data_IF_201409040507
#
_entry.id   IF_201409040507
#
_cell.length_a   1.000
_cell.length_b   1.000
_cell.length_c   1.000
_cell.angle_alpha   90.00
_cell.angle_beta   90.00
_cell.angle_gamma   90.00
#
_symmetry.space_group_name_H-M   'P 1'
#
loop_
_entity.id
_entity.type
_entity.pdbx_description
1 polymer ?
#
# COMPACT_ATOMS: atom_id res chain seq x y z
N UNK A 1 15.61 16.17 -16.56
CA UNK A 1 16.47 14.98 -16.24
C UNK A 1 16.90 14.48 -17.59
N UNK A 2 18.13 14.12 -17.92
CA UNK A 2 18.53 13.90 -19.41
C UNK A 2 17.96 11.97 -19.19
N UNK A 3 18.01 11.67 -20.26
CA UNK A 3 17.42 10.19 -20.80
C UNK A 3 19.12 8.97 -20.13
N UNK A 4 18.70 8.30 -19.39
CA UNK A 4 19.91 7.13 -18.91
C UNK A 4 19.13 5.99 -19.95
N UNK A 5 20.00 5.51 -20.83
CA UNK A 5 19.74 4.21 -21.77
C UNK A 5 19.88 2.88 -21.28
N UNK A 6 18.69 2.19 -21.64
CA UNK A 6 18.41 0.74 -21.26
C UNK A 6 19.16 -0.22 -21.70
N UNK A 7 19.62 0.13 -23.18
CA UNK A 7 20.80 -0.72 -24.02
C UNK A 7 21.67 0.36 -24.41
N UNK A 8 22.86 0.85 -23.73
CA UNK A 8 24.09 1.14 -24.20
C UNK A 8 24.72 0.45 -25.57
N UNK A 9 24.87 -0.77 -26.13
CA UNK A 9 25.17 -1.49 -26.59
C UNK A 9 23.96 -1.52 -27.93
N UNK A 10 23.07 -0.86 -27.60
CA UNK A 10 22.08 -1.11 -29.26
C UNK A 10 22.72 -0.93 -30.42
N UNK A 11 22.89 -1.79 -31.48
CA UNK A 11 21.36 -3.03 -31.62
C UNK A 11 21.73 -4.17 -30.70
N UNK A 12 22.80 -4.76 -30.92
CA UNK A 12 23.18 -5.90 -30.26
C UNK A 12 22.33 -6.35 -29.04
N UNK A 13 22.91 -5.77 -27.62
CA UNK A 13 21.82 -6.28 -26.49
C UNK A 13 20.79 -5.86 -26.58
N UNK A 14 19.64 -5.24 -27.59
CA UNK A 14 18.36 -5.56 -27.80
C UNK A 14 17.85 -7.00 -28.00
N UNK A 15 18.82 -7.41 -29.02
CA UNK A 15 18.59 -8.87 -29.69
C UNK A 15 18.58 -10.00 -28.88
N UNK A 16 20.28 -10.02 -28.14
CA UNK A 16 20.37 -10.96 -27.11
C UNK A 16 20.36 -11.35 -25.65
N UNK A 17 19.91 -10.21 -25.11
CA UNK A 17 20.38 -9.57 -23.76
C UNK A 17 18.56 -8.76 -23.68
N UNK A 18 17.21 -8.63 -24.01
CA UNK A 18 16.21 -8.10 -23.70
C UNK A 18 16.16 -7.81 -22.01
N UNK A 19 15.69 -6.60 -21.62
CA UNK A 19 15.58 -6.44 -20.17
C UNK A 19 13.89 -6.87 -20.04
N UNK A 20 14.20 -8.12 -18.77
CA UNK A 20 12.40 -8.30 -18.61
C UNK A 20 11.21 -7.78 -18.04
N UNK A 21 10.20 -7.85 -18.58
CA UNK A 21 9.17 -6.47 -17.64
C UNK A 21 9.70 -6.54 -15.76
N UNK A 22 9.34 -5.37 -15.48
CA UNK A 22 9.59 -5.30 -13.91
C UNK A 22 8.69 -5.98 -13.51
N UNK A 23 8.70 -6.18 -12.50
CA UNK A 23 7.37 -7.43 -11.56
C UNK A 23 7.27 -6.46 -10.09
N UNK A 24 6.10 -5.70 -10.04
CA UNK A 24 6.22 -4.78 -8.78
C UNK A 24 5.18 -5.18 -7.94
N UNK A 25 4.99 -6.10 -7.62
CA UNK A 25 4.03 -6.82 -6.57
C UNK A 25 4.11 -6.95 -5.82
N UNK A 26 5.89 -7.28 -5.60
CA UNK A 26 6.95 -8.21 -4.32
C UNK A 26 7.94 -8.03 -5.28
N UNK A 27 9.24 -8.13 -4.48
CA UNK A 27 10.43 -8.61 -4.84
C UNK A 27 10.27 -9.90 -4.84
N UNK A 28 10.78 -11.07 -5.66
CA UNK A 28 10.80 -12.03 -5.61
C UNK A 28 12.12 -12.84 -5.04
N UNK A 29 13.02 -12.39 -4.77
CA UNK A 29 13.99 -12.27 -3.99
C UNK A 29 14.34 -12.57 -2.93
N UNK A 30 13.19 -11.86 -2.19
CA UNK A 30 13.05 -12.07 -0.60
C UNK A 30 11.46 -11.91 -0.23
N UNK A 31 11.34 -12.88 -0.76
CA UNK A 31 9.87 -13.45 -0.59
C UNK A 31 9.76 -13.82 0.82
N UNK A 32 8.82 -12.60 1.90
CA UNK A 32 9.09 -13.40 2.97
C UNK A 32 8.12 -14.78 3.54
N UNK A 33 8.42 -15.70 3.84
CA UNK A 33 7.60 -16.96 4.09
C UNK A 33 6.87 -17.12 5.36
N UNK A 34 6.82 -15.95 6.15
CA UNK A 34 6.50 -16.16 7.23
C UNK A 34 5.23 -14.69 7.53
N UNK A 35 4.57 -14.81 8.31
CA UNK A 35 3.40 -13.68 8.55
C UNK A 35 4.22 -12.61 9.63
N UNK A 36 4.37 -11.42 9.12
CA UNK A 36 4.57 -10.09 9.76
C UNK A 36 3.93 -10.49 11.24
N UNK A 37 5.09 -10.23 12.42
CA UNK A 37 4.73 -9.96 14.11
C UNK A 37 3.73 -8.84 13.91
N UNK A 38 2.64 -9.11 14.67
CA UNK A 38 1.71 -7.83 15.14
C UNK A 38 2.18 -6.75 15.36
N UNK A 39 2.04 -5.67 14.72
CA UNK A 39 2.67 -4.52 14.89
C UNK A 39 2.08 -3.53 16.93
N UNK A 40 3.04 -3.54 17.14
CA UNK A 40 3.19 -2.96 19.09
C UNK A 40 3.01 -0.88 18.45
N UNK A 41 1.88 -0.82 18.83
CA UNK A 41 0.81 0.23 19.39
C UNK A 41 1.41 1.19 20.64
N UNK A 42 2.63 1.86 20.82
CA UNK A 42 2.65 2.98 21.62
C UNK A 42 1.82 4.21 21.84
N UNK A 43 1.06 4.58 23.10
CA UNK A 43 0.45 5.46 23.07
C UNK A 43 0.93 6.70 23.28
N UNK A 44 2.77 6.61 24.40
CA UNK A 44 3.37 7.32 24.48
C UNK A 44 4.64 8.29 23.69
N UNK A 45 4.44 7.12 22.29
CA UNK A 45 5.35 7.92 20.96
C UNK A 45 4.61 8.59 20.31
N UNK A 46 2.81 8.44 20.24
CA UNK A 46 2.10 9.65 19.57
C UNK A 46 1.93 10.88 20.73
N UNK A 47 2.03 10.83 22.60
CA UNK A 47 2.36 11.68 22.75
C UNK A 47 3.86 12.75 22.75
N UNK A 48 4.43 11.80 22.53
CA UNK A 48 6.08 12.69 22.56
C UNK A 48 6.22 13.10 21.01
N UNK A 49 5.56 12.84 20.38
CA UNK A 49 5.43 13.69 18.48
C UNK A 49 4.51 13.86 18.71
N UNK A 50 3.46 13.94 19.38
CA UNK A 50 2.82 15.72 19.58
C UNK A 50 3.38 17.33 20.24
N UNK A 51 4.21 16.40 20.91
CA UNK A 51 4.81 17.85 21.89
C UNK A 51 6.11 18.23 20.93
N UNK A 52 6.73 17.74 20.15
CA UNK A 52 7.44 17.61 19.06
C UNK A 52 6.86 18.82 17.74
N UNK A 53 5.67 18.28 17.74
CA UNK A 53 4.93 18.76 16.63
C UNK A 53 5.05 20.37 16.83
N UNK A 54 4.02 20.03 18.20
CA UNK A 54 3.78 22.07 19.03
C UNK A 54 5.09 22.43 19.04
N UNK A 55 6.20 22.25 19.36
CA UNK A 55 7.38 23.29 19.31
C UNK A 55 7.74 23.23 18.17
N UNK A 56 7.76 22.62 17.01
CA UNK A 56 7.96 22.90 15.43
C UNK A 56 7.04 23.77 15.10
N UNK A 57 6.02 24.11 15.60
CA UNK A 57 4.55 25.01 14.97
C UNK A 57 5.17 26.29 16.48
N UNK A 58 5.61 26.05 17.32
CA UNK A 58 5.95 27.67 17.93
C UNK A 58 7.25 28.03 17.07
N UNK A 59 8.11 27.49 16.61
CA UNK A 59 9.30 27.70 15.91
C UNK A 59 8.48 28.41 14.60
N UNK A 60 7.57 28.12 13.70
CA UNK A 60 7.44 28.46 12.72
C UNK A 60 6.06 29.97 13.06
N UNK A 61 5.62 29.74 13.88
CA UNK A 61 5.12 30.85 14.23
C UNK A 61 5.91 32.19 14.78
N UNK A 62 7.39 31.75 15.25
CA UNK A 62 8.22 32.77 15.63
C UNK A 62 9.30 33.17 14.59
N UNK A 63 8.88 32.48 13.42
CA UNK A 63 9.42 32.71 12.28
C UNK A 63 10.81 32.01 12.34
N UNK A 64 11.20 31.01 12.87
CA UNK A 64 12.48 30.45 13.36
C UNK A 64 13.31 29.69 12.23
N UNK A 65 11.61 28.96 11.55
CA UNK A 65 12.26 27.70 10.38
C UNK A 65 10.67 28.10 10.09
N UNK A 66 10.78 27.67 8.21
CA UNK A 66 10.26 27.70 7.44
C UNK A 66 8.86 26.73 7.71
N UNK A 67 7.48 26.89 7.08
CA UNK A 67 6.29 26.02 7.57
C UNK A 67 6.57 24.54 6.51
N UNK A 68 7.78 24.69 5.28
CA UNK A 68 7.97 23.06 4.50
C UNK A 68 8.61 22.62 5.80
N UNK A 69 9.34 23.01 6.63
CA UNK A 69 10.39 22.50 7.60
C UNK A 69 9.02 21.60 8.32
N UNK A 70 8.56 21.95 8.83
CA UNK A 70 7.11 21.51 9.98
C UNK A 70 6.48 19.94 9.29
N UNK A 71 6.29 20.15 8.05
CA UNK A 71 5.84 19.20 7.25
C UNK A 71 6.32 17.94 7.81
N UNK A 72 7.10 17.26 8.14
CA UNK A 72 7.36 15.84 8.47
C UNK A 72 7.26 15.92 9.89
N UNK A 73 7.03 17.01 10.84
CA UNK A 73 6.47 16.69 12.24
C UNK A 73 5.10 16.43 12.48
N UNK A 74 4.50 17.50 11.34
CA UNK A 74 2.88 16.85 11.23
C UNK A 74 3.07 15.32 10.78
N UNK A 75 3.25 15.19 9.75
CA UNK A 75 2.97 13.80 9.05
C UNK A 75 3.42 12.83 9.87
N UNK A 76 4.55 12.41 11.02
CA UNK A 76 4.74 12.09 11.84
C UNK A 76 3.56 11.64 12.49
N UNK A 77 3.27 12.91 13.56
CA UNK A 77 2.18 12.89 14.23
C UNK A 77 0.84 12.69 13.63
N UNK A 78 0.53 12.69 12.91
CA UNK A 78 -0.52 12.08 11.79
C UNK A 78 -0.44 10.58 11.89
N UNK A 79 0.71 10.04 11.38
CA UNK A 79 0.64 9.08 10.74
C UNK A 79 0.55 8.15 12.64
N UNK A 80 1.01 8.47 13.41
CA UNK A 80 0.79 7.79 15.17
C UNK A 80 -0.84 8.06 15.00
N UNK A 81 -1.60 9.21 14.87
CA UNK A 81 -2.91 8.56 15.50
C UNK A 81 -3.62 8.01 14.42
N UNK A 82 -3.53 8.07 13.29
CA UNK A 82 -4.39 7.07 12.06
C UNK A 82 -3.92 5.74 12.02
N UNK A 83 -2.63 5.35 13.17
CA UNK A 83 -2.15 3.96 13.79
C UNK A 83 -2.76 3.47 14.72
N UNK A 84 -2.76 4.52 16.05
CA UNK A 84 -3.93 3.59 16.93
C UNK A 84 -5.54 4.01 16.47
N UNK A 85 -5.98 5.00 15.32
CA UNK A 85 -7.34 5.04 14.60
C UNK A 85 -7.69 3.37 14.31
N UNK A 86 -6.64 3.22 13.43
CA UNK A 86 -6.88 2.01 12.96
C UNK A 86 -6.95 0.65 13.38
N UNK A 87 -6.16 0.99 14.90
CA UNK A 87 -5.84 -0.23 15.84
C UNK A 87 -7.36 -0.08 16.34
N UNK A 88 -7.92 0.84 16.90
CA UNK A 88 -8.99 0.84 17.06
C UNK A 88 -10.30 -0.03 16.20
N UNK A 89 -10.41 0.43 15.02
CA UNK A 89 -11.28 0.10 14.36
C UNK A 89 -11.16 -1.58 14.12
N UNK A 90 -9.74 -2.19 14.37
CA UNK A 90 -9.65 -3.43 13.99
C UNK A 90 -10.05 -4.15 15.54
N UNK A 91 -10.27 -3.81 16.09
CA UNK A 91 -10.45 -3.97 17.65
C UNK A 91 -12.02 -4.05 17.98
N UNK A 92 -12.59 -3.13 17.58
CA UNK A 92 -14.44 -2.90 17.85
C UNK A 92 -15.07 -3.65 16.29
N UNK A 93 -14.46 -3.59 15.41
CA UNK A 93 -15.16 -3.78 13.99
C UNK A 93 -14.90 -5.45 13.76
N UNK A 94 -16.67 -5.78 13.62
CA UNK A 94 -16.51 -7.42 13.57
C UNK A 94 -15.73 -8.01 12.20
N UNK A 95 -15.87 -7.12 11.13
CA UNK A 95 -15.26 -7.69 9.72
C UNK A 95 -14.55 -7.76 9.76
N UNK A 96 -13.21 -7.09 10.36
CA UNK A 96 -11.89 -7.04 10.63
C UNK A 96 -11.64 -8.39 11.26
N UNK A 97 -12.22 -9.23 12.35
CA UNK A 97 -12.22 -10.14 12.45
C UNK A 97 -12.26 -11.64 12.12
N UNK A 98 -13.17 -11.38 11.11
CA UNK A 98 -13.70 -12.14 10.06
C UNK A 98 -12.56 -12.36 9.17
N UNK A 99 -12.12 -11.29 9.07
CA UNK A 99 -11.05 -10.80 7.62
C UNK A 99 -9.79 -11.89 7.98
N UNK A 100 -9.43 -11.37 9.58
CA UNK A 100 -8.05 -12.17 10.48
C UNK A 100 -8.07 -13.80 10.30
N UNK A 101 -9.12 -14.16 10.96
CA UNK A 101 -9.54 -15.85 10.95
C UNK A 101 -9.45 -16.09 9.05
N UNK A 102 -10.11 -15.48 7.74
CA UNK A 102 -9.77 -16.10 6.42
C UNK A 102 -8.60 -16.36 6.42
N UNK A 103 -7.50 -15.57 6.77
CA UNK A 103 -5.92 -15.40 5.98
C UNK A 103 -5.36 -16.01 6.65
N UNK A 104 -5.44 -15.95 7.74
CA UNK A 104 -3.94 -16.53 8.44
C UNK A 104 -3.73 -18.47 8.39
N UNK A 105 -4.61 -19.12 8.72
CA UNK A 105 -4.76 -20.37 8.61
C UNK A 105 -5.02 -21.29 7.72
N UNK A 106 -5.70 -20.90 6.48
CA UNK A 106 -6.39 -22.02 5.76
C UNK A 106 -6.14 -21.80 4.52
N UNK A 107 -5.23 -20.64 4.08
CA UNK A 107 -5.13 -20.61 2.50
C UNK A 107 -3.49 -21.44 2.06
N UNK A 108 -3.42 -22.31 1.52
CA UNK A 108 -2.27 -22.89 0.77
C UNK A 108 -1.72 -21.78 -0.43
N UNK A 109 -1.01 -20.90 0.12
CA UNK A 109 -1.24 -19.90 -1.47
C UNK A 109 -0.25 -20.34 -2.62
N UNK A 110 0.30 -21.48 -2.53
CA UNK A 110 1.05 -22.57 -3.77
C UNK A 110 -0.20 -23.28 -4.53
N UNK A 111 -1.21 -23.76 -3.81
CA UNK A 111 -2.56 -24.43 -4.40
C UNK A 111 -3.71 -23.69 -4.60
N UNK A 112 -3.55 -22.27 -4.43
CA UNK A 112 -4.72 -21.32 -4.10
C UNK A 112 -4.92 -20.94 -6.14
N UNK A 113 -3.94 -20.97 -6.99
CA UNK A 113 -4.26 -20.82 -8.45
C UNK A 113 -5.03 -22.55 -8.79
N UNK A 114 -4.62 -23.24 -8.45
CA UNK A 114 -5.07 -24.42 -8.85
C UNK A 114 -6.83 -24.93 -8.59
N UNK A 115 -7.12 -24.17 -7.36
CA UNK A 115 -8.20 -24.24 -6.83
C UNK A 115 -9.38 -23.32 -6.80
N UNK A 116 -9.09 -22.23 -7.03
CA UNK A 116 -9.95 -21.14 -6.50
C UNK A 116 -10.62 -21.17 -7.58
N UNK A 117 -11.90 -21.17 -8.12
CA UNK A 117 -13.42 -21.33 -8.86
C UNK A 117 -12.94 -19.62 -9.56
N UNK A 118 -13.08 -18.53 -8.58
CA UNK A 118 -13.13 -17.22 -9.39
C UNK A 118 -12.30 -16.53 -9.96
N UNK A 119 -11.48 -17.69 -10.22
CA UNK A 119 -10.29 -17.35 -11.22
C UNK A 119 -11.02 -17.27 -12.42
N UNK A 120 -11.31 -18.79 -12.97
CA UNK A 120 -12.26 -18.70 -14.02
C UNK A 120 -13.54 -17.33 -14.07
N UNK A 121 -13.47 -16.99 -13.58
CA UNK A 121 -14.82 -16.02 -13.37
C UNK A 121 -14.26 -14.40 -13.22
N UNK A 122 -12.50 -13.90 -13.61
CA UNK A 122 -11.95 -12.65 -13.93
C UNK A 122 -11.68 -12.43 -15.35
N UNK A 123 -13.43 -12.19 -15.90
CA UNK A 123 -13.59 -11.74 -16.98
C UNK A 123 -13.64 -10.68 -17.11
N UNK A 124 -13.17 -9.14 -17.85
CA UNK A 124 -13.84 -7.89 -17.99
C UNK A 124 -15.45 -8.22 -18.51
N UNK A 125 -16.09 -7.26 -17.77
CA UNK A 125 -17.71 -7.72 -18.14
C UNK A 125 -17.84 -6.77 -19.40
N UNK A 126 -18.56 -7.15 -20.64
CA UNK A 126 -18.93 -6.49 -21.80
C UNK A 126 -19.84 -5.41 -21.49
N UNK A 127 -19.93 -3.75 -21.13
CA UNK A 127 -20.68 -2.61 -20.67
C UNK A 127 -22.12 -3.35 -21.65
N UNK A 128 -23.09 -2.96 -21.10
CA UNK A 128 -24.36 -3.51 -21.66
C UNK A 128 -24.47 -1.95 -22.74
N UNK A 129 -24.10 -2.31 -23.84
CA UNK A 129 -25.44 -1.67 -25.00
C UNK A 129 -27.00 -1.94 -24.83
N UNK A 130 -27.39 -0.90 -23.86
CA UNK A 130 -28.76 -0.84 -23.40
C UNK A 130 -29.51 0.18 -24.18
N UNK A 131 -29.53 -0.09 -25.63
CA UNK A 131 -30.31 0.94 -26.86
C UNK A 131 -31.66 0.62 -26.24
N UNK A 132 -32.32 -0.47 -25.98
CA UNK A 132 -33.37 -0.43 -25.28
C UNK A 132 -33.79 0.38 -24.23
N UNK A 133 -32.55 0.06 -23.37
CA UNK A 133 -32.88 1.00 -21.81
C UNK A 133 -33.08 2.68 -21.69
N UNK A 134 -32.52 2.66 -22.83
CA UNK A 134 -32.19 4.01 -23.29
C UNK A 134 -33.60 4.81 -24.19
N UNK A 135 -33.77 3.72 -25.21
CA UNK A 135 -35.02 3.99 -26.01
C UNK A 135 -36.26 3.59 -26.30
N UNK A 136 -36.34 2.84 -25.25
CA UNK A 136 -37.71 2.26 -24.99
C UNK A 136 -38.32 0.79 -25.42
N UNK A 137 -37.58 0.35 -26.74
CA UNK A 137 -38.15 -1.18 -27.25
C UNK A 137 -37.30 -2.18 -26.95
#
# INVERSE_FOLDING_TARGET
MPRVQRYPASPVQEIFLKEKLPFAQYDPTTEAKEAPAPATLDFDQCVTLKAKYEDTLKSVTAGSILPEQAADSEVAFQSCLSQLGIAHIKATDASWQELKRGMVDKIDFDKLSEQDPRQKTLKWTVPSINLAKKYGV
#
